data_IF_697462434404
#
_entry.id   IF_697462434404
#
_cell.length_a   1.000
_cell.length_b   1.000
_cell.length_c   1.000
_cell.angle_alpha   90.00
_cell.angle_beta   90.00
_cell.angle_gamma   90.00
#
_symmetry.space_group_name_H-M   'P 1'
#
loop_
_entity.id
_entity.type
_entity.pdbx_description
1 polymer ?
#
# COMPACT_ATOMS: atom_id res chain seq x y z
N UNK A 1 5.18 18.94 12.49
CA UNK A 1 6.43 18.21 11.54
C UNK A 1 5.78 18.80 10.43
N UNK A 2 6.56 19.36 9.03
CA UNK A 2 6.14 19.60 8.36
C UNK A 2 5.87 19.28 7.09
N UNK A 3 4.81 19.23 6.61
CA UNK A 3 4.27 18.26 5.49
C UNK A 3 5.36 18.48 4.07
N UNK A 4 6.07 17.83 3.67
CA UNK A 4 7.01 18.33 2.65
C UNK A 4 5.71 18.15 1.39
N UNK A 5 4.87 17.76 1.53
CA UNK A 5 3.09 18.31 0.68
C UNK A 5 2.40 19.51 1.43
N UNK A 6 1.95 20.16 0.56
CA UNK A 6 0.38 21.02 0.82
C UNK A 6 -0.85 20.60 1.49
N UNK A 7 -1.60 21.63 1.12
CA UNK A 7 -2.80 20.41 1.02
C UNK A 7 -3.17 20.05 0.39
N UNK A 8 -4.04 18.84 -0.01
CA UNK A 8 -4.21 18.25 -1.31
C UNK A 8 -5.24 18.96 -1.87
N UNK A 9 -5.32 19.26 -3.02
CA UNK A 9 -6.49 19.26 -3.72
C UNK A 9 -7.52 18.40 -4.07
N UNK A 10 -8.56 18.83 -4.79
CA UNK A 10 -9.99 17.93 -4.31
C UNK A 10 -9.54 16.72 -5.39
N UNK A 11 -9.09 16.73 -6.27
CA UNK A 11 -8.40 15.41 -7.18
C UNK A 11 -7.46 14.07 -6.45
N UNK A 12 -6.35 14.83 -5.69
CA UNK A 12 -5.73 14.26 -4.94
C UNK A 12 -6.28 13.65 -3.64
N UNK A 13 -7.40 14.50 -3.03
CA UNK A 13 -8.26 14.37 -2.17
C UNK A 13 -9.24 12.47 -2.18
N UNK A 14 -9.73 13.26 -3.37
CA UNK A 14 -10.40 11.86 -3.99
C UNK A 14 -9.84 10.66 -4.26
N UNK A 15 -8.28 10.63 -5.23
CA UNK A 15 -7.90 9.61 -5.25
C UNK A 15 -7.18 9.09 -3.73
N UNK A 16 -6.59 9.53 -2.67
CA UNK A 16 -6.01 8.97 -1.54
C UNK A 16 -7.56 8.35 -0.59
N UNK A 17 -8.94 9.27 -1.22
CA UNK A 17 -9.89 8.21 0.08
C UNK A 17 -10.45 6.79 -1.03
N UNK A 18 -10.07 7.16 -2.54
CA UNK A 18 -10.22 6.00 -3.24
C UNK A 18 -9.50 5.00 -2.70
N UNK A 19 -8.29 5.14 -2.61
CA UNK A 19 -6.96 4.41 -2.20
C UNK A 19 -7.49 3.54 -1.10
N UNK A 20 -7.61 4.25 0.40
CA UNK A 20 -7.81 4.05 1.61
C UNK A 20 -8.89 2.66 1.70
N UNK A 21 -9.74 3.09 0.68
CA UNK A 21 -11.39 2.23 0.70
C UNK A 21 -11.25 0.90 -0.13
N UNK A 22 -9.38 0.85 -0.54
CA UNK A 22 -9.32 -0.06 -1.46
C UNK A 22 -8.51 -1.23 -1.01
N UNK A 23 -8.05 -2.08 -1.80
CA UNK A 23 -6.97 -3.55 -1.11
C UNK A 23 -5.79 -2.55 -0.82
N UNK A 24 -4.77 -3.50 0.45
CA UNK A 24 -3.68 -2.79 0.03
C UNK A 24 -2.62 -3.65 -1.07
N UNK A 25 -2.27 -2.92 -1.85
CA UNK A 25 -1.31 -3.22 -2.97
C UNK A 25 -0.54 -4.24 -2.42
N UNK A 26 0.78 -4.37 -1.37
CA UNK A 26 1.26 -5.25 -1.20
C UNK A 26 0.37 -6.96 -1.04
N UNK A 27 -0.61 -7.03 -0.74
CA UNK A 27 -1.13 -7.92 -0.23
C UNK A 27 -1.72 -8.57 -1.40
N UNK A 28 -2.15 -7.43 -2.40
CA UNK A 28 -2.87 -7.69 -3.65
C UNK A 28 -1.65 -8.15 -5.24
N UNK A 29 0.11 -7.96 -4.75
CA UNK A 29 0.83 -8.44 -5.35
C UNK A 29 0.96 -9.62 -4.65
N UNK A 30 1.14 -10.10 -3.94
CA UNK A 30 0.89 -11.65 -3.40
C UNK A 30 0.03 -12.74 -3.96
N UNK A 31 -1.23 -12.10 -3.81
CA UNK A 31 -2.54 -12.63 -4.17
C UNK A 31 -2.09 -12.74 -6.13
N UNK A 32 -1.36 -11.58 -6.83
CA UNK A 32 -1.26 -11.64 -8.12
C UNK A 32 -0.43 -12.70 -8.48
N UNK A 33 0.59 -13.18 -7.64
CA UNK A 33 1.82 -14.06 -7.46
C UNK A 33 1.32 -15.43 -7.30
N UNK A 34 -0.27 -15.73 -6.74
CA UNK A 34 -0.60 -16.91 -6.19
C UNK A 34 0.32 -17.52 -5.12
N UNK A 35 0.71 -16.11 -4.11
CA UNK A 35 1.33 -16.79 -2.53
C UNK A 35 0.32 -16.60 -2.02
N UNK A 36 -0.58 -15.77 -1.92
CA UNK A 36 -1.78 -14.93 -1.07
C UNK A 36 -3.00 -15.78 -1.55
N UNK A 37 -4.19 -16.31 -0.49
CA UNK A 37 -5.57 -16.49 -0.69
C UNK A 37 -6.18 -14.95 -1.18
N UNK A 38 -7.39 -14.91 -2.05
CA UNK A 38 -7.95 -13.60 -2.31
C UNK A 38 -8.68 -13.54 -1.11
N UNK A 39 -9.41 -14.22 -0.20
CA UNK A 39 -10.26 -13.85 1.01
C UNK A 39 -9.24 -12.88 2.68
N UNK A 40 -7.75 -12.89 1.68
CA UNK A 40 -6.48 -12.88 2.96
C UNK A 40 -6.18 -11.61 2.47
N UNK A 41 -6.96 -10.91 1.18
CA UNK A 41 -6.92 -9.81 1.23
C UNK A 41 -7.06 -8.58 2.38
N UNK A 42 -6.78 -7.83 2.52
CA UNK A 42 -6.87 -6.71 3.20
C UNK A 42 -7.23 -5.56 2.53
N UNK A 43 -8.70 -4.94 2.79
CA UNK A 43 -9.17 -3.64 2.60
C UNK A 43 -9.70 -2.75 3.50
N UNK A 44 -9.56 -1.27 3.44
CA UNK A 44 -9.80 -0.21 4.26
C UNK A 44 -8.28 0.27 4.73
N UNK A 45 -7.49 0.58 3.78
CA UNK A 45 -6.03 0.77 4.22
C UNK A 45 -5.61 2.29 3.83
N UNK A 46 -4.26 2.46 5.35
CA UNK A 46 -3.56 3.54 5.06
C UNK A 46 -3.19 4.20 3.51
N UNK A 47 -2.57 5.48 3.48
CA UNK A 47 -2.20 5.82 2.15
C UNK A 47 -0.72 6.54 2.46
N UNK A 48 -0.42 5.34 2.32
CA UNK A 48 1.36 5.45 1.83
C UNK A 48 1.99 6.86 0.82
N UNK A 49 2.70 7.46 0.99
CA UNK A 49 3.18 8.53 -0.03
C UNK A 49 4.51 7.73 -0.35
N UNK A 50 4.50 7.95 -1.54
CA UNK A 50 6.32 7.27 -2.09
C UNK A 50 6.89 8.26 -2.05
N UNK A 51 8.30 8.30 -1.63
CA UNK A 51 9.53 9.26 -1.29
C UNK A 51 10.60 9.33 -2.56
N UNK A 52 11.37 10.30 -2.67
CA UNK A 52 12.69 10.20 -3.01
C UNK A 52 13.49 10.91 -2.57
N UNK A 53 14.95 10.36 -2.30
CA UNK A 53 15.52 11.42 -0.88
C UNK A 53 15.32 11.82 -0.15
N UNK A 54 14.30 11.11 0.59
CA UNK A 54 13.21 11.47 1.97
C UNK A 54 12.44 12.68 1.63
N UNK A 55 11.66 12.98 0.62
CA UNK A 55 10.90 13.98 -0.04
C UNK A 55 9.83 13.27 -0.49
N UNK A 56 8.90 13.42 -0.34
CA UNK A 56 7.45 13.15 -0.91
C UNK A 56 7.27 13.39 -2.55
N UNK A 57 6.70 12.77 -3.37
CA UNK A 57 6.51 12.83 -4.64
C UNK A 57 5.31 13.51 -4.79
N UNK A 58 4.81 13.89 -3.77
CA UNK A 58 3.28 14.32 -3.79
C UNK A 58 2.23 13.54 -3.83
N UNK A 59 1.10 13.80 -3.62
CA UNK A 59 -0.29 13.32 -3.16
C UNK A 59 -0.23 12.56 -4.40
N UNK A 60 -0.35 12.68 -5.63
CA UNK A 60 -1.02 11.28 -6.46
C UNK A 60 -0.15 10.15 -6.69
N UNK A 61 1.50 10.25 -6.02
CA UNK A 61 2.23 9.35 -5.69
C UNK A 61 2.06 8.45 -4.40
N UNK A 62 1.31 7.82 -4.30
CA UNK A 62 1.27 6.94 -3.33
C UNK A 62 0.15 5.75 -4.01
N UNK A 63 0.07 5.17 -2.72
CA UNK A 63 -0.52 3.40 -2.65
C UNK A 63 -0.94 3.18 -1.29
N UNK A 64 -2.07 2.70 -1.33
CA UNK A 64 -2.47 1.56 -0.21
C UNK A 64 -2.17 0.47 0.63
N UNK A 65 -1.40 0.76 1.72
CA UNK A 65 -1.12 -0.45 2.61
C UNK A 65 -1.87 -0.88 3.86
N UNK A 66 -2.41 -2.14 4.39
CA UNK A 66 -2.84 -2.09 5.22
C UNK A 66 -1.53 -2.04 6.36
N UNK A 67 -2.36 -2.29 7.53
CA UNK A 67 -1.25 -1.79 9.00
C UNK A 67 -0.04 -2.62 8.89
N UNK A 68 -0.42 -3.78 8.47
CA UNK A 68 1.07 -4.73 8.53
C UNK A 68 2.20 -3.96 7.77
N UNK A 69 1.45 -3.85 6.14
CA UNK A 69 2.90 -3.42 5.25
C UNK A 69 2.81 -2.14 5.00
N UNK A 70 2.26 -1.43 5.98
CA UNK A 70 2.80 0.10 5.95
C UNK A 70 3.27 0.32 7.40
N UNK A 71 2.69 -0.39 8.90
CA UNK A 71 3.25 0.47 9.98
C UNK A 71 3.69 -0.83 11.09
N UNK A 72 3.88 -2.28 10.57
CA UNK A 72 4.54 -3.59 11.04
C UNK A 72 3.50 -4.20 12.15
N UNK A 73 1.98 -3.64 12.38
CA UNK A 73 1.19 -4.01 12.86
C UNK A 73 0.35 -5.11 12.86
N UNK A 74 0.67 -5.87 13.53
CA UNK A 74 -0.26 -7.98 13.28
C UNK A 74 -1.80 -7.56 13.15
N UNK A 75 -2.14 -8.02 11.93
CA UNK A 75 -3.57 -8.07 12.11
C UNK A 75 -3.88 -9.19 13.66
N UNK A 76 -4.96 -9.14 14.04
CA UNK A 76 -5.80 -9.63 15.39
C UNK A 76 -5.56 -11.33 15.05
N UNK A 77 -5.25 -11.62 16.45
CA UNK A 77 -4.75 -13.04 16.63
C UNK A 77 -3.22 -13.43 15.73
N UNK A 78 -2.75 -12.57 15.34
CA UNK A 78 -1.38 -13.16 14.73
C UNK A 78 -0.16 -12.54 15.46
N UNK A 79 0.66 -12.82 15.48
CA UNK A 79 2.39 -13.02 15.59
C UNK A 79 2.70 -12.21 14.48
N UNK A 80 4.22 -11.32 14.95
CA UNK A 80 4.97 -10.82 13.85
C UNK A 80 5.50 -11.98 13.07
N UNK A 81 5.77 -13.48 13.43
CA UNK A 81 6.69 -14.85 12.86
C UNK A 81 5.21 -14.58 12.01
N UNK A 82 3.76 -14.94 12.33
CA UNK A 82 2.72 -15.55 11.24
C UNK A 82 2.65 -14.44 10.45
N UNK A 83 2.40 -13.16 10.58
CA UNK A 83 2.39 -12.14 9.79
C UNK A 83 3.81 -11.74 8.73
N UNK A 84 5.17 -12.83 9.13
CA UNK A 84 6.12 -12.23 8.13
C UNK A 84 5.88 -13.29 7.15
N UNK A 85 5.61 -14.43 7.55
CA UNK A 85 5.07 -15.88 7.19
C UNK A 85 4.11 -15.90 5.59
N UNK A 86 2.84 -15.42 5.91
CA UNK A 86 1.90 -15.40 5.23
C UNK A 86 1.87 -13.94 4.62
N UNK A 87 2.60 -12.92 4.92
CA UNK A 87 1.69 -11.59 3.96
C UNK A 87 3.49 -11.14 3.92
N UNK A 88 4.88 -11.67 3.58
CA UNK A 88 5.52 -10.94 3.80
C UNK A 88 5.93 -10.07 4.58
N UNK A 89 7.32 -8.93 4.50
CA UNK A 89 8.05 -7.97 5.11
C UNK A 89 6.45 -7.13 5.13
N UNK A 90 7.11 -6.05 6.03
CA UNK A 90 6.23 -4.72 6.33
C UNK A 90 7.28 -3.62 5.81
N UNK A 91 7.26 -2.37 4.79
CA UNK A 91 7.29 -1.22 4.85
C UNK A 91 8.66 -1.14 5.81
N UNK A 92 8.36 -1.42 7.10
CA UNK A 92 9.38 -0.83 8.26
C UNK A 92 10.13 -2.02 8.50
N UNK A 93 10.19 -3.03 7.98
CA UNK A 93 11.47 -4.12 7.83
C UNK A 93 12.82 -3.67 6.90
N UNK A 94 11.91 -2.75 5.91
CA UNK A 94 13.50 -2.30 5.00
C UNK A 94 12.61 -1.74 3.69
N UNK A 95 12.78 -0.55 3.22
CA UNK A 95 12.47 -0.61 1.71
C UNK A 95 13.20 -1.18 0.68
N UNK A 96 14.17 -1.83 0.70
CA UNK A 96 14.72 -2.36 0.15
C UNK A 96 13.93 -4.07 -0.22
N UNK A 97 14.50 -4.28 0.69
CA UNK A 97 13.66 -5.61 1.00
C UNK A 97 11.78 -5.81 0.80
N UNK A 98 11.09 -4.93 0.94
CA UNK A 98 9.90 -4.75 0.50
C UNK A 98 9.87 -4.36 -1.09
N UNK A 99 10.49 -3.95 -1.89
CA UNK A 99 10.25 -3.84 -3.16
C UNK A 99 10.99 -4.45 -3.62
N UNK A 100 11.74 -5.32 -3.30
CA UNK A 100 12.18 -6.69 -3.85
C UNK A 100 10.85 -7.47 -3.82
N UNK A 101 10.18 -8.05 -2.85
CA UNK A 101 9.05 -8.52 -2.88
C UNK A 101 8.15 -8.15 -3.60
N UNK A 102 7.56 -6.91 -3.82
CA UNK A 102 6.37 -6.42 -3.70
C UNK A 102 6.04 -5.46 -5.05
N UNK A 103 7.67 -5.49 -5.57
CA UNK A 103 7.18 -4.71 -6.87
C UNK A 103 8.13 -3.08 -6.48
N UNK A 104 8.57 -2.49 -7.72
CA UNK A 104 8.60 -0.44 -6.87
C UNK A 104 7.83 0.09 -6.57
N UNK A 105 7.98 1.42 -5.67
CA UNK A 105 7.14 2.22 -5.54
C UNK A 105 6.02 2.51 -6.92
N UNK A 106 6.25 2.64 -8.15
CA UNK A 106 6.22 3.16 -9.27
C UNK A 106 5.11 1.80 -9.95
N UNK A 107 5.20 0.69 -9.61
CA UNK A 107 4.56 -0.69 -9.65
C UNK A 107 3.19 -0.53 -8.95
N UNK A 108 3.58 0.07 -7.36
CA UNK A 108 2.62 -0.38 -6.88
C UNK A 108 1.32 1.36 -7.27
N UNK A 109 2.21 2.22 -7.87
CA UNK A 109 1.33 3.51 -8.10
C UNK A 109 0.22 3.37 -8.93
N UNK A 110 0.89 2.59 -10.03
CA UNK A 110 0.00 1.91 -11.36
C UNK A 110 -0.87 0.37 -11.05
N UNK A 111 -0.44 0.01 -10.06
CA UNK A 111 -1.19 -1.01 -9.80
C UNK A 111 -2.21 -0.18 -8.61
N UNK A 112 -2.17 0.55 -7.81
CA UNK A 112 -3.45 1.27 -7.38
C UNK A 112 -4.11 2.06 -8.41
N UNK A 113 -3.44 2.64 -9.35
CA UNK A 113 -4.26 3.77 -10.44
C UNK A 113 -5.37 2.92 -11.18
N UNK A 114 -4.62 1.31 -11.22
CA UNK A 114 -5.28 0.28 -12.29
C UNK A 114 -6.56 0.37 -11.51
N UNK A 115 -6.35 -0.42 -10.27
CA UNK A 115 -7.36 -0.62 -9.53
C UNK A 115 -8.72 0.21 -9.39
N UNK A 116 -8.33 1.50 -8.80
CA UNK A 116 -8.92 2.53 -8.76
C UNK A 116 -10.21 3.05 -9.58
N UNK A 117 -9.26 2.63 -11.21
CA UNK A 117 -10.37 2.64 -12.29
C UNK A 117 -11.16 1.49 -12.58
N UNK A 118 -10.74 0.31 -12.44
CA UNK A 118 -11.56 -1.04 -11.96
C UNK A 118 -12.83 -0.50 -11.45
N UNK A 119 -12.82 -0.43 -10.06
CA UNK A 119 -13.52 -0.39 -9.18
C UNK A 119 -14.73 0.67 -9.02
N UNK A 120 -14.24 2.24 -10.29
CA UNK A 120 -15.31 3.25 -10.73
C UNK A 120 -16.29 2.59 -11.79
N UNK A 121 -15.46 1.57 -12.33
CA UNK A 121 -16.16 1.07 -13.92
C UNK A 121 -17.78 -0.17 -13.25
N UNK A 122 -17.19 -0.83 -12.31
CA UNK A 122 -18.20 -2.06 -11.45
C UNK A 122 -19.08 -1.06 -10.99
#
# INVERSE_FOLDING_TARGET
MQHSTGTPTAAEAARIEAAKAGPCMACLSLLLAGLLDAGLVVYGCDYNHAKSGNVRRGHMFGYALCTWHHRRHPIEGNTFATMREVYGPSLLDGSRVFHETYGTDDDLIEQQTYVIEQRRAA
#
